data_IF_901066415575
#
_entry.id   IF_901066415575
#
_cell.length_a   1.000
_cell.length_b   1.000
_cell.length_c   1.000
_cell.angle_alpha   90.00
_cell.angle_beta   90.00
_cell.angle_gamma   90.00
#
_symmetry.space_group_name_H-M   'P 1'
#
loop_
_entity.id
_entity.type
_entity.pdbx_description
1 polymer ?
#
# COMPACT_ATOMS: atom_id res chain seq x y z
N UNK A 1 17.47 -0.23 -3.16
CA UNK A 1 17.16 -0.54 -1.96
C UNK A 1 18.74 -0.81 -1.45
N UNK A 2 19.82 -0.92 -2.46
CA UNK A 2 20.92 -1.30 -1.34
C UNK A 2 21.74 -0.07 -0.89
N UNK A 3 21.51 0.91 -1.02
CA UNK A 3 21.89 2.46 -0.49
C UNK A 3 20.87 2.36 0.84
N UNK A 4 19.95 1.78 1.19
CA UNK A 4 19.45 1.71 2.06
C UNK A 4 19.85 0.60 3.28
N UNK A 5 20.04 -1.05 2.49
CA UNK A 5 20.44 -1.54 3.28
C UNK A 5 21.64 -1.55 3.65
N UNK A 6 22.46 -0.90 3.68
CA UNK A 6 23.75 -0.91 3.93
C UNK A 6 24.05 0.29 5.03
N UNK A 7 22.55 0.78 5.53
CA UNK A 7 22.59 1.43 6.74
C UNK A 7 21.83 0.72 8.05
N UNK A 8 21.24 -0.41 7.57
CA UNK A 8 20.91 -1.61 8.34
C UNK A 8 22.05 -2.40 9.08
N UNK A 9 21.82 -2.52 10.27
CA UNK A 9 23.22 -2.54 11.79
C UNK A 9 23.35 -4.67 11.43
N UNK A 10 23.64 -5.02 10.15
CA UNK A 10 23.82 -6.52 9.72
C UNK A 10 24.96 -6.41 8.76
N UNK A 11 25.62 -7.99 8.78
CA UNK A 11 26.45 -7.97 7.78
C UNK A 11 25.71 -7.54 6.41
N UNK A 12 27.50 -7.61 5.45
CA UNK A 12 27.23 -7.31 4.02
C UNK A 12 26.27 -8.68 3.52
N UNK A 13 26.20 -10.06 3.52
CA UNK A 13 25.77 -10.88 3.16
C UNK A 13 24.63 -10.68 3.67
N UNK A 14 23.75 -11.31 4.78
CA UNK A 14 22.45 -10.71 5.52
C UNK A 14 22.07 -9.51 4.76
N UNK A 15 22.95 -8.09 4.18
CA UNK A 15 21.86 -7.17 3.66
C UNK A 15 21.82 -7.57 2.03
N UNK A 16 22.56 -7.96 1.38
CA UNK A 16 22.07 -8.94 -0.16
C UNK A 16 21.03 -9.89 -0.26
N UNK A 17 21.16 -10.55 0.49
CA UNK A 17 20.00 -11.35 0.81
C UNK A 17 18.50 -11.30 0.90
N UNK A 18 18.87 -9.90 2.10
CA UNK A 18 17.68 -9.15 2.27
C UNK A 18 17.24 -8.16 1.23
N UNK A 19 17.93 -7.76 0.12
CA UNK A 19 17.68 -6.88 -0.67
C UNK A 19 16.87 -8.00 -1.84
N UNK A 20 17.53 -8.88 -2.21
CA UNK A 20 17.28 -9.82 -3.26
C UNK A 20 16.20 -10.79 -2.87
N UNK A 21 15.68 -11.16 -1.57
CA UNK A 21 14.33 -11.52 -1.59
C UNK A 21 13.06 -10.83 -1.72
N UNK A 22 13.79 -8.95 -0.97
CA UNK A 22 12.51 -8.26 -1.37
C UNK A 22 12.51 -7.84 -3.12
N UNK A 23 13.29 -8.01 -3.74
CA UNK A 23 13.31 -8.37 -5.37
C UNK A 23 12.34 -8.87 -5.80
N UNK A 24 12.57 -10.21 -5.48
CA UNK A 24 11.46 -11.04 -5.75
C UNK A 24 10.00 -10.80 -5.38
N UNK A 25 9.92 -10.97 -3.98
CA UNK A 25 8.85 -10.38 -3.52
C UNK A 25 8.08 -9.41 -4.06
N UNK A 26 8.62 -8.61 -4.47
CA UNK A 26 8.29 -7.11 -5.48
C UNK A 26 8.33 -7.32 -6.70
N UNK A 27 8.02 -8.52 -7.24
CA UNK A 27 8.34 -8.36 -8.34
C UNK A 27 9.57 -7.25 -9.29
N UNK A 28 10.48 -7.52 -8.59
CA UNK A 28 11.59 -6.09 -9.23
C UNK A 28 13.25 -6.78 -10.12
N UNK A 29 13.16 -7.77 -9.97
CA UNK A 29 14.67 -8.56 -10.25
C UNK A 29 15.00 -8.33 -12.02
N UNK A 30 14.14 -8.31 -12.45
CA UNK A 30 14.07 -7.77 -13.97
C UNK A 30 14.60 -6.15 -14.05
N UNK A 31 14.20 -5.50 -13.21
CA UNK A 31 14.41 -4.27 -13.44
C UNK A 31 15.37 -3.10 -11.93
N UNK A 32 15.89 -4.80 -11.64
CA UNK A 32 17.15 -3.84 -10.40
C UNK A 32 18.57 -3.06 -11.05
N UNK A 33 18.21 -2.98 -12.19
CA UNK A 33 19.49 -2.45 -12.63
C UNK A 33 19.70 -0.94 -13.11
N UNK A 34 17.78 -1.05 -13.17
CA UNK A 34 17.55 0.41 -14.28
C UNK A 34 17.36 1.45 -13.31
N UNK A 35 17.31 2.40 -13.51
CA UNK A 35 17.48 3.89 -13.08
C UNK A 35 15.76 4.19 -12.47
N UNK A 36 15.91 4.31 -11.44
CA UNK A 36 14.49 4.62 -10.44
C UNK A 36 13.56 6.17 -11.61
N UNK A 37 14.25 6.25 -12.17
CA UNK A 37 13.45 7.22 -12.82
C UNK A 37 12.58 6.79 -14.46
N UNK A 38 13.27 6.21 -14.68
CA UNK A 38 12.84 5.02 -15.80
C UNK A 38 11.63 4.35 -15.59
N UNK A 39 11.12 4.20 -14.38
CA UNK A 39 10.65 3.16 -13.95
C UNK A 39 8.63 3.37 -14.39
N UNK A 40 8.39 2.35 -14.78
CA UNK A 40 6.74 2.81 -14.59
C UNK A 40 5.98 3.32 -13.32
N UNK A 41 4.74 3.75 -13.12
CA UNK A 41 3.81 4.04 -11.88
C UNK A 41 4.11 3.08 -10.91
N UNK A 42 3.60 1.99 -11.45
CA UNK A 42 3.43 0.72 -10.63
C UNK A 42 4.63 0.35 -10.16
N UNK A 43 5.89 0.00 -11.48
CA UNK A 43 7.18 0.12 -10.39
C UNK A 43 7.83 0.88 -9.81
N UNK A 44 7.72 1.81 -9.96
CA UNK A 44 7.83 2.86 -8.88
C UNK A 44 7.20 2.75 -7.45
N UNK A 45 6.15 2.59 -7.30
CA UNK A 45 5.01 1.98 -6.13
C UNK A 45 5.60 0.87 -5.92
N UNK A 46 6.03 -0.03 -6.36
CA UNK A 46 6.42 -1.50 -5.93
C UNK A 46 7.64 -1.05 -5.41
N UNK A 47 8.49 -0.46 -5.41
CA UNK A 47 9.88 -0.09 -5.20
C UNK A 47 10.16 0.56 -3.86
N UNK A 48 9.11 1.62 -3.71
CA UNK A 48 9.06 2.76 -3.00
C UNK A 48 8.25 1.96 -1.54
N UNK A 49 7.29 0.58 -1.73
CA UNK A 49 6.82 -0.04 -0.51
C UNK A 49 8.01 -1.32 0.03
N UNK A 50 9.11 -1.76 -1.48
CA UNK A 50 9.79 -2.47 -1.12
C UNK A 50 11.32 -1.66 -0.03
N UNK A 51 11.04 -0.81 -0.55
CA UNK A 51 12.02 0.34 0.33
C UNK A 51 12.21 0.49 2.33
N UNK A 52 10.47 0.85 2.30
CA UNK A 52 9.95 0.86 3.37
C UNK A 52 9.98 0.03 3.95
N UNK A 53 9.90 -1.28 3.59
CA UNK A 53 9.99 -2.73 4.68
C UNK A 53 11.01 -3.38 4.61
N UNK A 54 12.01 -2.47 3.80
CA UNK A 54 13.51 -3.22 4.04
C UNK A 54 14.46 -3.02 5.84
N UNK A 55 14.17 -2.01 5.92
CA UNK A 55 13.94 -1.91 8.01
C UNK A 55 13.37 -2.91 8.82
N UNK A 56 12.74 -3.61 7.97
CA UNK A 56 11.76 -4.98 9.38
C UNK A 56 10.74 -3.79 10.19
N UNK A 57 9.80 -2.85 9.52
CA UNK A 57 8.86 -1.88 10.68
C UNK A 57 7.96 -2.91 10.55
N UNK A 58 7.39 -2.97 11.97
CA UNK A 58 5.85 -2.84 12.56
C UNK A 58 4.90 -2.26 12.00
N UNK A 59 5.21 -0.89 11.83
CA UNK A 59 3.83 -0.48 10.96
C UNK A 59 4.78 0.40 9.79
N UNK A 60 3.28 0.29 8.86
CA UNK A 60 3.81 1.20 7.58
C UNK A 60 2.39 2.11 7.44
N UNK A 61 2.50 2.99 6.96
CA UNK A 61 2.03 4.19 6.51
C UNK A 61 2.03 4.25 5.14
N UNK A 62 1.00 4.34 4.79
CA UNK A 62 0.98 4.71 2.98
C UNK A 62 -0.17 5.73 2.70
N UNK A 63 0.55 7.04 2.01
CA UNK A 63 0.13 7.78 1.38
C UNK A 63 -0.27 8.04 0.06
N UNK A 64 -1.67 7.96 -0.25
CA UNK A 64 -2.59 7.96 -1.28
C UNK A 64 -1.83 6.79 -2.54
N UNK A 65 -1.54 5.39 -1.88
CA UNK A 65 -1.06 4.32 -3.10
C UNK A 65 -1.48 4.39 -4.11
N UNK A 66 -2.99 4.62 -4.44
CA UNK A 66 -3.41 4.24 -5.23
C UNK A 66 -3.41 5.41 -6.54
N UNK A 67 -3.31 6.61 -6.04
CA UNK A 67 -3.12 7.89 -6.71
C UNK A 67 -2.06 7.61 -8.09
N UNK A 68 -2.29 8.32 -9.20
CA UNK A 68 -1.70 8.07 -10.36
C UNK A 68 -1.15 6.68 -10.82
N UNK A 69 -1.83 5.28 -10.23
CA UNK A 69 -1.37 4.50 -10.89
C UNK A 69 -2.40 3.31 -12.04
N UNK A 70 -2.05 2.82 -12.63
CA UNK A 70 -3.30 2.11 -13.38
C UNK A 70 -3.68 1.15 -12.84
N UNK A 71 -5.45 0.44 -13.54
CA UNK A 71 -5.83 -0.15 -12.70
C UNK A 71 -5.55 -1.40 -12.46
N UNK A 72 -4.07 -1.90 -13.65
CA UNK A 72 -3.47 -3.18 -12.91
C UNK A 72 -2.60 -2.90 -12.29
N UNK A 73 -1.88 -2.53 -12.24
CA UNK A 73 -0.94 -1.76 -11.00
C UNK A 73 -1.58 -1.77 -9.73
N UNK A 74 -2.87 -1.45 -9.47
CA UNK A 74 -3.83 -1.03 -8.03
C UNK A 74 -4.04 -2.56 -7.77
N UNK A 75 -3.72 -3.40 -8.76
CA UNK A 75 -4.35 -4.83 -8.03
C UNK A 75 -3.34 -5.46 -7.63
N UNK A 76 -1.84 -5.42 -7.97
CA UNK A 76 -0.42 -5.84 -7.60
C UNK A 76 -0.08 -5.09 -6.31
N UNK A 77 -0.59 -3.75 -6.54
CA UNK A 77 -0.22 -2.92 -5.30
C UNK A 77 -0.99 -3.37 -3.58
N UNK A 78 -2.60 -3.69 -3.96
CA UNK A 78 -3.43 -4.52 -3.16
C UNK A 78 -2.86 -6.26 -3.30
N UNK A 79 -2.51 -6.68 -3.38
CA UNK A 79 -1.44 -7.78 -3.14
C UNK A 79 -0.51 -8.25 -2.42
N UNK A 80 0.53 -6.81 -2.69
CA UNK A 80 1.19 -6.62 -1.79
C UNK A 80 1.16 -6.44 0.07
N UNK A 81 -0.04 -5.66 -0.69
CA UNK A 81 -0.61 -4.58 1.01
C UNK A 81 -1.13 -6.12 1.87
N UNK A 82 -1.83 -6.85 1.14
CA UNK A 82 -2.40 -8.13 1.68
C UNK A 82 -1.27 -8.91 2.07
N UNK A 83 -0.12 -8.72 1.36
CA UNK A 83 1.09 -10.26 1.88
C UNK A 83 1.77 -9.16 2.95
N UNK A 84 1.93 -7.89 3.13
CA UNK A 84 2.56 -7.46 4.06
C UNK A 84 1.70 -7.89 5.17
N UNK A 85 0.26 -7.66 5.38
CA UNK A 85 -0.68 -7.84 6.73
C UNK A 85 -0.65 -9.43 7.30
N UNK A 86 -0.31 -10.49 6.02
CA UNK A 86 0.13 -11.63 6.26
C UNK A 86 1.16 -11.68 7.08
N UNK A 87 2.28 -11.34 6.98
CA UNK A 87 3.49 -11.24 7.75
C UNK A 87 3.28 -10.01 9.28
N UNK A 88 2.08 -10.06 9.57
CA UNK A 88 1.81 -9.20 11.40
C UNK A 88 2.60 -7.73 10.82
N UNK A 89 2.72 -6.52 9.78
CA UNK A 89 2.77 -5.74 9.46
C UNK A 89 1.65 -4.93 9.39
N UNK A 90 1.39 -3.79 10.70
CA UNK A 90 0.26 -3.78 10.93
C UNK A 90 0.82 -1.56 9.73
N UNK A 91 -1.08 -1.84 8.83
CA UNK A 91 -0.99 -0.78 7.66
C UNK A 91 -1.70 0.09 7.79
N UNK A 92 -1.41 1.35 7.87
CA UNK A 92 -2.49 2.69 7.75
C UNK A 92 -2.29 3.60 6.25
N UNK A 93 -3.40 3.06 5.51
CA UNK A 93 -3.58 3.57 4.47
C UNK A 93 -4.30 4.79 4.71
N UNK A 94 -4.13 6.21 3.60
CA UNK A 94 -4.81 7.39 3.52
C UNK A 94 -4.92 7.06 1.86
N UNK A 95 -6.04 7.43 1.31
CA UNK A 95 -6.31 7.66 0.08
C UNK A 95 -7.94 7.93 -0.46
N UNK A 96 -7.86 8.96 -1.55
CA UNK A 96 -9.52 8.79 -2.17
C UNK A 96 -10.38 8.24 -3.16
N UNK A 97 -9.49 6.81 -3.32
CA UNK A 97 -9.58 5.80 -4.14
C UNK A 97 -10.55 5.15 -3.27
N UNK A 98 -11.68 5.46 -2.50
CA UNK A 98 -12.31 4.46 -1.76
C UNK A 98 -12.61 2.69 -2.07
N UNK A 99 -13.19 3.30 -3.24
CA UNK A 99 -13.59 1.47 -4.10
C UNK A 99 -11.95 0.86 -4.06
N UNK A 100 -11.29 1.07 -4.30
CA UNK A 100 -9.77 0.39 -4.38
C UNK A 100 -9.21 0.24 -2.87
N UNK A 101 -9.53 0.80 -1.56
CA UNK A 101 -9.17 0.78 -0.54
C UNK A 101 -9.99 0.46 0.63
N UNK A 102 -11.68 0.34 0.35
CA UNK A 102 -12.21 -0.47 0.94
C UNK A 102 -12.44 -2.02 0.61
N UNK A 103 -11.61 -2.78 -0.40
CA UNK A 103 -11.36 -3.74 -0.85
C UNK A 103 -9.87 -4.74 0.18
N UNK A 104 -9.49 -3.68 0.62
CA UNK A 104 -8.27 -4.77 1.07
C UNK A 104 -8.15 -4.23 2.72
N UNK A 105 -8.71 -3.15 3.60
CA UNK A 105 -8.56 -2.86 4.73
C UNK A 105 -9.58 -3.83 5.69
N UNK A 106 -9.19 -3.93 6.65
CA UNK A 106 -10.29 -4.56 8.17
C UNK A 106 -11.19 -3.63 8.85
N UNK A 107 -10.68 -2.25 8.57
CA UNK A 107 -11.53 -0.94 9.39
C UNK A 107 -11.04 0.13 8.62
N UNK A 108 -12.05 0.98 8.70
CA UNK A 108 -11.97 2.38 7.71
C UNK A 108 -12.12 3.79 8.68
N UNK A 109 -11.90 4.67 8.56
CA UNK A 109 -12.50 6.03 9.27
C UNK A 109 -13.01 6.86 7.99
N UNK A 110 -13.92 7.42 7.71
CA UNK A 110 -14.24 8.38 6.66
C UNK A 110 -14.14 9.59 7.28
N UNK A 111 -13.25 10.67 6.82
CA UNK A 111 -12.71 11.50 7.45
C UNK A 111 -13.96 12.65 6.31
N UNK A 112 -14.47 13.33 6.89
CA UNK A 112 -15.52 14.71 6.25
C UNK A 112 -15.07 15.78 6.89
N UNK A 113 -14.97 17.35 6.67
CA UNK A 113 -14.77 18.36 7.01
C UNK A 113 -14.25 18.50 8.42
N UNK A 114 -12.59 17.93 8.17
CA UNK A 114 -11.86 17.40 9.22
C UNK A 114 -12.17 16.59 10.94
N UNK A 115 -13.09 16.00 10.58
CA UNK A 115 -13.84 15.13 11.18
C UNK A 115 -14.28 13.81 10.99
N UNK A 116 -14.34 12.85 12.23
CA UNK A 116 -14.69 11.16 11.50
C UNK A 116 -16.12 11.10 11.49
N UNK A 117 -16.67 11.23 10.07
CA UNK A 117 -17.79 11.01 9.96
C UNK A 117 -18.61 10.07 10.19
N UNK A 118 -17.61 8.46 9.96
CA UNK A 118 -18.29 7.71 10.28
C UNK A 118 -16.68 6.38 10.21
N UNK A 119 -16.84 5.01 10.92
CA UNK A 119 -16.22 4.21 11.40
C UNK A 119 -16.48 2.70 11.03
N UNK A 120 -15.59 1.84 10.37
CA UNK A 120 -15.88 0.14 10.53
C UNK A 120 -15.37 0.00 9.91
N UNK A 121 -15.94 -1.50 9.24
CA UNK A 121 -15.65 -2.33 8.01
C UNK A 121 -16.28 -1.59 6.71
N UNK A 122 -15.50 -2.37 5.74
CA UNK A 122 -16.28 -1.90 4.79
C UNK A 122 -17.83 -2.14 4.40
N UNK A 123 -17.97 -3.47 4.74
CA UNK A 123 -19.46 -3.41 4.81
C UNK A 123 -20.51 -2.52 5.53
N UNK A 124 -19.99 -2.84 6.96
CA UNK A 124 -20.68 -1.22 7.65
C UNK A 124 -20.50 0.11 7.05
N UNK A 125 -19.77 0.53 6.58
CA UNK A 125 -19.33 2.05 5.77
C UNK A 125 -20.46 2.59 4.61
N UNK A 126 -20.09 0.66 3.57
CA UNK A 126 -20.95 1.39 1.83
C UNK A 126 -22.19 1.04 2.23
N UNK A 127 -22.79 0.37 3.67
CA UNK A 127 -24.37 0.90 4.16
C UNK A 127 -24.73 1.71 4.87
N UNK A 128 -23.77 2.65 5.47
CA UNK A 128 -24.66 3.66 6.38
C UNK A 128 -24.62 4.78 5.45
N UNK A 129 -25.70 5.31 6.01
CA UNK A 129 -26.85 6.29 4.94
C UNK A 129 -26.22 7.74 4.96
N UNK A 130 -25.07 7.84 5.92
CA UNK A 130 -24.72 9.20 6.37
C UNK A 130 -23.31 8.87 5.54
N UNK A 131 -22.41 8.05 5.50
CA UNK A 131 -21.33 7.73 4.58
C UNK A 131 -21.72 8.00 3.07
N UNK A 132 -23.22 7.20 2.57
CA UNK A 132 -23.57 7.38 1.21
C UNK A 132 -23.99 8.77 0.73
N UNK A 133 -24.81 9.16 1.62
CA UNK A 133 -25.20 10.72 1.34
C UNK A 133 -24.16 11.67 1.54
N UNK A 134 -23.12 11.87 2.23
CA UNK A 134 -22.19 12.97 2.12
C UNK A 134 -21.04 12.88 1.12
N UNK A 135 -20.46 11.42 1.16
CA UNK A 135 -19.53 11.08 0.66
C UNK A 135 -19.45 9.81 -0.29
N UNK A 136 -19.96 8.68 -0.31
CA UNK A 136 -20.26 7.51 -1.21
C UNK A 136 -20.83 8.02 -2.49
N UNK A 137 -21.62 8.04 -2.17
CA UNK A 137 -22.87 8.71 -2.97
C UNK A 137 -24.05 7.19 -2.86
N UNK A 138 -25.09 7.86 -3.74
CA UNK A 138 -26.35 6.44 -3.79
C UNK A 138 -25.71 5.29 -4.49
N UNK A 139 -25.27 5.68 -5.22
CA UNK A 139 -24.92 4.98 -6.33
C UNK A 139 -23.71 3.75 -6.34
N UNK A 140 -22.44 4.24 -5.13
CA UNK A 140 -21.46 3.72 -4.52
C UNK A 140 -21.73 2.11 -4.50
N UNK A 141 -20.76 0.97 -5.23
CA UNK A 141 -20.81 -0.59 -5.59
C UNK A 141 -19.35 -0.59 -5.10
N UNK A 142 -18.68 -2.14 -4.14
CA UNK A 142 -17.77 -2.30 -4.16
C UNK A 142 -17.37 -3.04 -5.65
N UNK A 143 -18.16 -3.94 -5.68
CA UNK A 143 -18.08 -4.57 -7.26
C UNK A 143 -17.69 -4.35 -8.61
#
# INVERSE_FOLDING_TARGET
>A
LKSIAETLPIDTMQQKEKVDALLEDFGLVNIADQMAYTLSGGERRRLEIARSILPSPKFLLMDEPFSGVDPISISEVQKMVLKLKEKNIGILITDHNVRETLKIVDRAYLVYDGSILSEGDSEYLINDPQSRELYLGESFNIN
#
